data_IF_624033483956
#
_entry.id   IF_624033483956
#
_cell.length_a   1.000
_cell.length_b   1.000
_cell.length_c   1.000
_cell.angle_alpha   90.00
_cell.angle_beta   90.00
_cell.angle_gamma   90.00
#
_symmetry.space_group_name_H-M   'P 1'
#
loop_
_entity.id
_entity.type
_entity.pdbx_description
1 polymer ?
#
# COMPACT_ATOMS: atom_id res chain seq x y z
N UNK A 1 -18.64 15.55 -5.51
CA UNK A 1 -18.90 15.12 -4.17
C UNK A 1 -17.68 14.41 -4.32
N UNK A 2 -16.94 14.56 -3.20
CA UNK A 2 -15.57 13.85 -3.15
C UNK A 2 -15.74 13.12 -2.75
N UNK A 3 -16.05 11.49 -2.46
CA UNK A 3 -15.63 10.39 -1.91
C UNK A 3 -14.73 9.91 -1.30
N UNK A 4 -14.04 9.71 -0.13
CA UNK A 4 -13.22 9.14 0.63
C UNK A 4 -12.84 8.06 0.89
N UNK A 5 -12.87 6.49 1.00
CA UNK A 5 -13.34 5.39 1.59
C UNK A 5 -11.66 5.02 2.20
N UNK A 6 -11.98 5.27 3.36
CA UNK A 6 -10.84 4.77 4.37
C UNK A 6 -11.53 3.35 4.88
N UNK A 7 -11.43 2.28 4.36
CA UNK A 7 -11.09 1.05 5.37
C UNK A 7 -10.36 0.23 6.26
N UNK A 8 -10.81 -0.60 6.88
CA UNK A 8 -9.84 -1.42 8.04
C UNK A 8 -9.01 -0.44 9.12
N UNK A 9 -9.22 0.78 9.34
CA UNK A 9 -8.81 1.64 10.54
C UNK A 9 -9.04 0.80 12.29
N UNK A 10 -7.36 0.54 12.35
CA UNK A 10 -7.00 0.11 13.47
C UNK A 10 -6.15 0.85 14.43
N UNK A 11 -5.98 0.92 15.86
CA UNK A 11 -4.94 1.24 16.49
C UNK A 11 -3.52 1.07 16.40
N UNK A 12 -2.47 1.80 15.86
CA UNK A 12 -1.13 1.16 15.18
C UNK A 12 -0.29 0.56 16.25
N UNK A 13 -0.69 0.75 17.68
CA UNK A 13 0.10 -0.08 18.91
C UNK A 13 -0.06 -1.47 18.82
N UNK A 14 1.70 -1.71 18.53
CA UNK A 14 1.98 -2.81 18.73
C UNK A 14 1.32 -3.59 17.27
N UNK A 15 1.08 -2.98 16.33
CA UNK A 15 0.58 -3.57 14.68
C UNK A 15 1.75 -2.91 13.98
N UNK A 16 1.93 -3.80 12.81
CA UNK A 16 2.93 -3.80 11.48
C UNK A 16 1.74 -4.18 10.37
N UNK A 17 1.73 -3.25 9.02
CA UNK A 17 0.76 -3.72 8.17
C UNK A 17 1.25 -2.86 7.03
N UNK A 18 0.93 -3.54 5.68
CA UNK A 18 0.89 -3.03 4.41
C UNK A 18 -0.17 -1.84 4.37
N UNK A 19 0.08 -1.16 3.63
CA UNK A 19 -1.41 -0.34 3.01
C UNK A 19 -1.53 0.10 1.61
N UNK A 20 -2.28 0.01 1.25
CA UNK A 20 -2.37 0.78 -0.41
C UNK A 20 -3.30 1.80 -0.66
N UNK A 21 -3.05 2.62 -1.03
CA UNK A 21 -3.46 4.05 -1.42
C UNK A 21 -3.68 3.71 -2.41
N UNK A 22 -4.96 4.41 -3.20
CA UNK A 22 -5.42 4.29 -4.35
C UNK A 22 -6.51 4.92 -4.89
N UNK A 23 -6.41 5.27 -6.54
CA UNK A 23 -7.60 5.91 -7.12
C UNK A 23 -7.97 5.13 -8.51
N UNK A 24 -9.26 4.80 -8.45
CA UNK A 24 -9.86 4.05 -9.42
C UNK A 24 -9.93 4.66 -10.45
N UNK A 25 -10.26 6.14 -10.73
CA UNK A 25 -10.28 7.02 -12.04
C UNK A 25 -9.02 7.32 -12.20
N UNK A 26 -8.19 7.57 -11.38
CA UNK A 26 -7.04 7.54 -12.33
C UNK A 26 -5.45 6.49 -12.06
N UNK A 27 -6.65 5.23 -11.96
CA UNK A 27 -5.78 3.54 -12.38
C UNK A 27 -4.35 4.11 -11.12
N UNK A 28 -3.99 4.48 -10.18
CA UNK A 28 -3.04 4.81 -9.42
C UNK A 28 -2.83 4.29 -8.30
N UNK A 29 -2.11 3.13 -7.65
CA UNK A 29 -2.13 2.55 -6.56
C UNK A 29 -0.45 3.36 -5.84
N UNK A 30 -0.37 3.38 -4.57
CA UNK A 30 0.77 3.27 -3.83
C UNK A 30 0.85 2.29 -2.52
N UNK A 31 1.87 1.60 -2.59
CA UNK A 31 2.43 0.42 -1.87
C UNK A 31 3.35 0.72 -0.78
N UNK A 32 2.88 1.11 0.50
CA UNK A 32 3.73 1.14 1.78
C UNK A 32 3.48 0.21 3.11
N UNK A 33 4.61 0.11 3.62
CA UNK A 33 4.96 -0.03 4.77
C UNK A 33 4.65 0.28 6.38
N UNK A 34 4.24 -0.22 7.60
CA UNK A 34 4.73 0.51 8.41
C UNK A 34 4.64 -0.20 9.62
N UNK A 35 4.98 0.35 11.39
CA UNK A 35 4.46 -0.10 12.13
C UNK A 35 4.07 1.55 13.33
N UNK A 36 3.66 2.45 12.83
CA UNK A 36 3.59 3.63 13.14
C UNK A 36 2.53 3.45 14.21
N UNK A 37 2.50 3.63 15.42
CA UNK A 37 1.41 3.93 16.33
C UNK A 37 0.01 4.40 15.88
N UNK A 38 0.15 5.66 15.15
CA UNK A 38 -0.78 6.55 14.48
C UNK A 38 -2.01 5.60 13.50
N UNK A 39 -1.68 4.87 13.52
CA UNK A 39 -2.35 3.70 12.63
C UNK A 39 -2.93 4.56 11.34
N UNK A 40 -3.90 3.46 10.59
CA UNK A 40 -4.35 3.71 9.27
C UNK A 40 -4.27 4.89 8.93
N UNK A 41 -4.60 6.12 9.88
CA UNK A 41 -5.14 7.58 9.23
C UNK A 41 -3.87 8.52 9.70
N UNK A 42 -3.29 7.89 10.44
CA UNK A 42 -2.08 8.97 10.66
C UNK A 42 -1.08 8.61 9.35
N UNK A 43 -1.03 7.28 9.00
CA UNK A 43 -0.17 7.43 7.93
C UNK A 43 -0.63 7.93 6.35
N UNK A 44 -2.14 7.69 6.58
CA UNK A 44 -2.85 8.29 5.11
C UNK A 44 -2.53 9.71 5.19
N UNK A 45 -2.55 10.41 6.22
CA UNK A 45 -2.46 11.91 6.44
C UNK A 45 -0.55 12.25 6.19
N UNK A 46 0.00 11.08 6.52
CA UNK A 46 1.23 11.37 6.05
C UNK A 46 1.78 11.86 4.84
N UNK A 47 1.18 11.00 3.95
CA UNK A 47 1.11 10.32 2.26
C UNK A 47 0.43 11.39 1.54
N UNK A 48 -0.59 12.36 2.16
CA UNK A 48 -1.18 13.13 1.33
C UNK A 48 -0.67 14.53 1.61
N UNK A 49 -0.39 14.81 3.01
CA UNK A 49 -0.01 15.82 3.55
C UNK A 49 1.26 17.14 2.31
N UNK A 50 1.48 18.06 2.53
CA UNK A 50 2.31 18.96 1.93
C UNK A 50 3.43 18.19 1.22
N UNK A 51 4.07 17.24 1.92
CA UNK A 51 5.67 16.84 1.75
C UNK A 51 5.25 15.16 1.39
N UNK A 52 4.22 14.65 1.53
CA UNK A 52 3.79 13.50 1.66
C UNK A 52 4.27 12.93 0.12
N UNK A 53 4.66 11.62 0.23
CA UNK A 53 5.25 10.70 -0.67
C UNK A 53 4.31 10.53 -1.90
N UNK A 54 3.27 10.06 -1.18
CA UNK A 54 1.85 9.50 -2.11
C UNK A 54 1.73 11.18 -3.11
N UNK A 55 1.55 12.29 -2.33
CA UNK A 55 1.41 13.29 -3.38
C UNK A 55 2.58 13.48 -4.39
N UNK A 56 4.01 13.47 -4.39
CA UNK A 56 5.13 13.71 -5.01
C UNK A 56 5.07 12.93 -5.91
N UNK A 57 4.82 11.49 -5.34
CA UNK A 57 4.50 10.68 -6.79
C UNK A 57 3.82 10.25 -7.54
N UNK A 58 2.38 10.45 -7.06
CA UNK A 58 0.91 10.91 -7.60
C UNK A 58 1.40 12.20 -8.66
N UNK A 59 1.68 13.06 -8.46
CA UNK A 59 2.09 14.36 -9.41
C UNK A 59 3.40 13.70 -10.46
N UNK A 60 4.25 13.16 -10.33
CA UNK A 60 5.04 12.78 -10.78
C UNK A 60 4.92 11.95 -11.80
N UNK A 61 4.29 10.83 -11.39
CA UNK A 61 3.89 9.72 -12.38
C UNK A 61 2.67 9.50 -13.20
N UNK A 62 1.23 10.49 -12.46
CA UNK A 62 -0.02 10.99 -12.89
C UNK A 62 -0.15 11.96 -13.81
N UNK A 63 0.64 13.37 -13.20
CA UNK A 63 1.09 14.58 -14.12
C UNK A 63 -0.47 15.57 -13.11
N UNK A 64 -1.31 15.13 -12.06
CA UNK A 64 -2.05 15.88 -11.56
C UNK A 64 -2.14 16.06 -9.80
N UNK A 65 -2.52 16.81 -9.53
CA UNK A 65 -2.37 17.03 -8.33
C UNK A 65 -3.71 16.59 -7.31
N UNK A 66 -2.88 16.07 -6.30
CA UNK A 66 -4.00 15.37 -5.22
C UNK A 66 -4.93 16.03 -4.74
N UNK A 67 -5.31 17.08 -4.84
CA UNK A 67 -6.48 18.16 -4.69
C UNK A 67 -7.95 17.95 -5.91
N UNK A 68 -7.39 17.63 -6.72
CA UNK A 68 -7.74 16.52 -8.10
C UNK A 68 -8.87 15.33 -8.28
N UNK A 69 -8.18 14.81 -7.04
CA UNK A 69 -8.99 13.49 -7.22
C UNK A 69 -10.23 13.30 -6.17
N UNK A 70 -10.83 13.25 -6.58
CA UNK A 70 -12.42 12.73 -5.31
C UNK A 70 -12.82 11.35 -5.49
N UNK A 71 -11.78 10.06 -5.33
CA UNK A 71 -12.04 8.59 -4.98
C UNK A 71 -11.08 8.00 -4.62
N UNK A 72 -10.13 9.37 -3.47
CA UNK A 72 -9.01 8.25 -2.79
C UNK A 72 -9.52 7.23 -1.74
N UNK A 73 -8.91 5.86 -1.62
CA UNK A 73 -9.28 4.91 -0.85
C UNK A 73 -8.05 4.57 -0.18
N UNK A 74 -8.04 4.45 0.53
CA UNK A 74 -7.17 3.75 1.50
C UNK A 74 -7.69 2.37 2.23
N UNK A 75 -6.64 1.19 1.55
CA UNK A 75 -6.88 -0.53 1.80
C UNK A 75 -5.90 -0.54 3.26
N UNK A 76 -5.93 -1.50 4.45
CA UNK A 76 -4.36 -1.61 5.17
C UNK A 76 -4.83 -3.42 6.12
N UNK A 77 -3.73 -3.63 5.63
CA UNK A 77 -3.54 -5.06 5.82
C UNK A 77 -2.40 -5.51 6.96
N UNK A 78 -2.95 -5.86 7.94
CA UNK A 78 -2.46 -6.49 9.47
C UNK A 78 -1.43 -7.76 9.24
N UNK A 79 0.03 -7.16 9.09
CA UNK A 79 0.69 -8.23 9.36
C UNK A 79 0.60 -8.71 11.02
N UNK A 80 1.42 -10.40 10.87
CA UNK A 80 1.32 -10.67 12.11
C UNK A 80 1.96 -9.55 13.34
N UNK A 81 1.68 -10.64 14.63
CA UNK A 81 2.02 -9.18 16.20
C UNK A 81 3.59 -9.67 16.00
N UNK A 82 4.18 -10.90 15.73
CA UNK A 82 5.60 -11.08 16.10
C UNK A 82 6.49 -10.72 15.72
N UNK A 83 7.92 -10.37 16.35
CA UNK A 83 8.47 -9.75 16.76
C UNK A 83 9.29 -9.42 15.63
N UNK A 84 9.38 -10.26 14.59
CA UNK A 84 10.08 -10.33 13.06
C UNK A 84 8.76 -8.99 12.31
N UNK A 85 7.77 -8.96 12.34
CA UNK A 85 6.67 -8.07 11.87
C UNK A 85 6.71 -6.42 12.64
N UNK A 86 6.53 -6.00 13.85
CA UNK A 86 6.58 -5.07 14.52
C UNK A 86 7.37 -4.68 15.35
N UNK A 87 9.11 -5.26 15.30
CA UNK A 87 10.11 -4.99 15.75
C UNK A 87 10.66 -4.02 15.01
N UNK A 88 11.98 -3.04 15.60
CA UNK A 88 12.84 -2.06 14.54
C UNK A 88 13.25 -2.13 13.45
N UNK A 89 13.86 -3.53 13.36
CA UNK A 89 14.21 -4.55 12.28
C UNK A 89 12.94 -4.32 11.18
N UNK A 90 12.87 -3.87 9.80
CA UNK A 90 11.67 -3.87 8.55
C UNK A 90 12.23 -4.96 7.79
N UNK A 91 13.11 -5.52 7.66
CA UNK A 91 13.39 -6.26 7.16
C UNK A 91 12.07 -7.39 6.53
N UNK A 92 11.49 -7.88 7.51
CA UNK A 92 10.11 -8.78 7.08
C UNK A 92 9.32 -7.81 6.54
N UNK A 93 8.97 -7.18 7.35
CA UNK A 93 7.41 -6.51 6.42
C UNK A 93 8.26 -5.36 5.20
N UNK A 94 9.17 -5.11 4.88
CA UNK A 94 9.95 -4.62 3.74
C UNK A 94 9.96 -5.56 2.38
N UNK A 95 10.45 -6.87 3.39
CA UNK A 95 10.01 -7.93 1.90
C UNK A 95 8.19 -8.36 1.97
N UNK A 96 7.85 -8.26 2.62
CA UNK A 96 6.14 -8.31 2.22
C UNK A 96 6.08 -7.03 1.23
N UNK A 97 6.21 -5.30 1.42
CA UNK A 97 6.18 -4.73 0.83
C UNK A 97 6.59 -5.09 -0.65
N UNK A 98 7.93 -5.38 -0.67
CA UNK A 98 8.40 -5.47 -1.85
C UNK A 98 7.58 -6.59 -2.95
N UNK A 99 7.50 -7.62 -2.44
CA UNK A 99 6.65 -8.84 -2.63
C UNK A 99 5.39 -8.65 -3.28
N UNK A 100 4.24 -7.57 -2.94
CA UNK A 100 3.23 -7.24 -3.10
C UNK A 100 3.58 -5.81 -4.25
N UNK A 101 4.27 -5.17 -4.47
CA UNK A 101 4.64 -4.35 -4.80
C UNK A 101 4.71 -5.10 -6.72
N UNK A 102 5.61 -6.17 -6.86
CA UNK A 102 6.09 -7.50 -7.75
C UNK A 102 4.91 -7.74 -8.13
N UNK A 103 4.40 -8.46 -7.70
CA UNK A 103 3.15 -9.09 -7.71
C UNK A 103 2.01 -8.50 -8.23
N UNK A 104 1.28 -7.60 -7.80
CA UNK A 104 0.63 -6.51 -8.59
C UNK A 104 1.33 -5.81 -9.73
N UNK A 105 2.43 -5.40 -9.79
CA UNK A 105 3.24 -5.34 -11.14
C UNK A 105 3.10 -6.02 -12.17
N UNK A 106 2.92 -7.60 -11.97
CA UNK A 106 2.73 -8.64 -12.78
C UNK A 106 1.15 -8.91 -13.29
N UNK A 107 0.49 -8.66 -12.14
CA UNK A 107 -1.28 -9.17 -12.08
C UNK A 107 -1.52 -7.94 -13.11
N UNK A 108 -1.10 -7.04 -13.33
CA UNK A 108 -2.34 -5.81 -13.41
C UNK A 108 -2.18 -6.03 -15.80
N UNK A 109 -1.34 -6.77 -15.61
CA UNK A 109 -1.63 -6.85 -17.13
C UNK A 109 -2.53 -7.67 -17.54
N UNK A 110 -3.41 -8.39 -16.56
CA UNK A 110 -4.78 -9.12 -16.88
C UNK A 110 -5.98 -8.36 -16.43
N UNK A 111 -5.40 -7.13 -16.54
CA UNK A 111 -6.77 -6.19 -15.78
C UNK A 111 -7.24 -5.99 -17.24
N UNK A 112 -8.55 -5.82 -17.08
CA UNK A 112 -8.72 -4.94 -18.31
C UNK A 112 -8.54 -3.26 -18.06
N UNK A 113 -8.44 -2.84 -16.39
CA UNK A 113 -8.25 -1.65 -16.49
C UNK A 113 -6.83 -1.75 -15.90
N UNK A 114 -5.75 -1.69 -16.00
CA UNK A 114 -4.22 -1.77 -15.63
C UNK A 114 -4.23 -0.84 -14.81
N UNK A 115 -3.58 -0.45 -13.94
CA UNK A 115 -3.70 0.41 -12.70
C UNK A 115 -1.68 0.69 -12.70
N UNK A 116 -1.39 2.23 -12.36
CA UNK A 116 -0.03 2.59 -11.92
C UNK A 116 0.63 2.09 -10.45
N UNK A 117 1.49 1.52 -10.40
CA UNK A 117 2.19 1.25 -9.03
C UNK A 117 3.13 3.28 -8.72
N UNK A 118 2.63 4.15 -8.29
CA UNK A 118 3.18 4.94 -7.71
C UNK A 118 4.21 5.02 -6.93
N UNK A 119 4.55 4.26 -5.89
CA UNK A 119 5.38 4.05 -5.06
C UNK A 119 6.95 3.35 -5.61
N UNK A 120 7.78 3.62 -5.04
CA UNK A 120 9.13 3.48 -5.43
C UNK A 120 9.12 2.01 -5.21
N UNK A 121 9.61 1.18 -6.32
CA UNK A 121 10.30 -0.27 -5.93
C UNK A 121 11.65 -0.18 -5.69
N UNK A 122 11.69 -0.57 -3.87
CA UNK A 122 13.28 -0.58 -3.80
C UNK A 122 13.72 -2.24 -3.70
N UNK A 123 14.71 -2.82 -4.61
CA UNK A 123 15.31 -4.04 -4.34
C UNK A 123 15.53 -4.37 -3.38
N UNK A 124 14.91 -4.68 -2.18
CA UNK A 124 15.82 -5.66 -1.14
C UNK A 124 16.03 -6.71 -1.23
N UNK A 125 16.99 -7.09 -0.34
CA UNK A 125 17.03 -8.73 -0.38
C UNK A 125 15.95 -9.40 0.21
N UNK A 126 15.01 -10.35 -0.20
CA UNK A 126 14.22 -10.81 0.23
C UNK A 126 14.34 -11.69 1.21
N UNK A 127 13.78 -12.38 2.26
CA UNK A 127 13.68 -13.32 3.05
C UNK A 127 13.06 -14.43 2.26
N UNK A 128 13.86 -15.59 2.21
CA UNK A 128 12.99 -16.54 1.19
C UNK A 128 12.00 -17.24 2.41
N UNK A 129 11.33 -16.77 2.90
CA UNK A 129 10.75 -17.29 3.84
C UNK A 129 9.12 -17.40 3.45
N UNK A 130 8.72 -18.48 3.49
CA UNK A 130 7.26 -19.05 2.48
C UNK A 130 5.89 -18.33 3.28
N UNK A 131 6.29 -17.94 4.74
CA UNK A 131 5.53 -16.94 5.36
C UNK A 131 4.93 -15.44 4.91
N UNK A 132 6.43 -14.70 4.45
CA UNK A 132 5.98 -13.56 3.85
C UNK A 132 5.84 -13.54 2.31
N UNK A 133 5.96 -14.56 1.89
CA UNK A 133 5.36 -15.06 0.30
C UNK A 133 3.54 -15.31 0.02
N UNK A 134 3.31 -15.83 1.52
CA UNK A 134 1.60 -16.35 1.42
C UNK A 134 1.39 -15.28 1.81
N UNK A 135 1.78 -14.06 2.73
CA UNK A 135 1.32 -12.90 3.15
C UNK A 135 1.13 -11.90 1.88
N UNK A 136 1.99 -11.82 1.53
CA UNK A 136 1.83 -10.77 0.18
C UNK A 136 1.05 -11.37 -0.47
N UNK A 137 0.73 -13.02 -1.11
CA UNK A 137 -0.51 -13.40 -2.29
C UNK A 137 -1.34 -12.81 -1.64
N UNK A 138 -1.58 -13.40 -0.21
CA UNK A 138 -2.86 -12.71 0.13
C UNK A 138 -3.47 -11.48 0.11
N UNK A 139 -2.84 -10.62 0.35
CA UNK A 139 -2.73 -9.34 0.07
C UNK A 139 -3.24 -9.07 -1.29
N UNK A 140 -2.30 -9.39 -2.37
CA UNK A 140 -2.54 -9.00 -3.93
C UNK A 140 -3.68 -9.67 -4.09
N UNK A 141 -3.92 -10.85 -3.84
CA UNK A 141 -5.55 -11.39 -3.84
C UNK A 141 -6.86 -10.60 -3.81
N UNK A 142 -6.39 -10.09 -2.32
CA UNK A 142 -7.41 -9.39 -2.06
C UNK A 142 -7.70 -8.46 -2.84
N UNK A 143 -6.44 -7.15 -3.02
CA UNK A 143 -6.81 -6.60 -3.46
C UNK A 143 -7.23 -6.29 -4.90
N UNK A 144 -6.74 -7.00 -5.33
CA UNK A 144 -6.73 -7.25 -6.93
C UNK A 144 -8.65 -7.96 -6.98
N UNK A 145 -9.39 -8.42 -6.73
CA UNK A 145 -10.35 -8.81 -5.88
C UNK A 145 -11.56 -7.22 -5.80
N UNK A 146 -10.73 -6.60 -4.96
CA UNK A 146 -11.00 -5.37 -4.51
C UNK A 146 -11.12 -4.02 -5.76
N UNK A 147 -10.34 -4.14 -6.52
CA UNK A 147 -9.98 -3.52 -7.70
C UNK A 147 -10.68 -3.83 -8.84
N UNK A 148 -11.28 -5.01 -8.50
CA UNK A 148 -12.43 -5.56 -9.90
C UNK A 148 -13.57 -4.84 -10.00
N UNK A 149 -13.50 -4.74 -8.47
CA UNK A 149 -15.32 -4.12 -7.93
C UNK A 149 -15.47 -2.65 -8.62
#
# INVERSE_FOLDING_TARGET
>A
MIVTEVSSIFNGRDRAYIYIILSKAYRAIYVGETNDRRGTIGRFRAHIGSSGTFRKRFEERIGEDIEQIDDLILLSYLLPTDQLFTGVASTHRQSVEYLVQVKLIEMRAGLIKPFKVVSEVRTFSTTSEKRVEKLAEAIVLDFISYYKI
#
